data_IF_020063808630
#
_entry.id   IF_020063808630
#
_cell.length_a   1.000
_cell.length_b   1.000
_cell.length_c   1.000
_cell.angle_alpha   90.00
_cell.angle_beta   90.00
_cell.angle_gamma   90.00
#
_symmetry.space_group_name_H-M   'P 1'
#
loop_
_entity.id
_entity.type
_entity.pdbx_description
1 polymer ?
#
# COMPACT_ATOMS: atom_id res chain seq x y z
N UNK A 1 -17.75 19.42 -6.19
CA UNK A 1 -16.17 18.74 -5.51
C UNK A 1 -15.04 19.60 -6.24
N UNK A 2 -14.49 20.11 -4.89
CA UNK A 2 -12.67 20.95 -5.12
C UNK A 2 -11.65 19.81 -6.15
N UNK A 3 -11.00 20.41 -6.79
CA UNK A 3 -9.88 19.34 -7.56
C UNK A 3 -8.83 19.15 -6.94
N UNK A 4 -8.53 19.60 -5.12
CA UNK A 4 -8.10 18.80 -3.95
C UNK A 4 -9.11 17.90 -3.18
N UNK A 5 -10.41 17.95 -3.05
CA UNK A 5 -11.53 16.64 -2.89
C UNK A 5 -11.19 15.91 -3.51
N UNK A 6 -11.64 15.64 -4.93
CA UNK A 6 -11.05 14.98 -6.36
C UNK A 6 -9.32 14.00 -5.97
N UNK A 7 -8.80 14.57 -6.08
CA UNK A 7 -7.00 13.98 -5.46
C UNK A 7 -7.24 13.24 -4.30
N UNK A 8 -7.83 13.89 -3.16
CA UNK A 8 -7.87 12.60 -2.05
C UNK A 8 -8.84 11.70 -2.12
N UNK A 9 -10.15 11.33 -2.89
CA UNK A 9 -11.01 10.65 -3.72
C UNK A 9 -9.88 9.54 -4.16
N UNK A 10 -9.43 9.91 -5.24
CA UNK A 10 -8.80 9.11 -6.69
C UNK A 10 -7.55 8.60 -5.74
N UNK A 11 -6.76 9.50 -5.11
CA UNK A 11 -5.17 8.90 -4.95
C UNK A 11 -5.22 7.95 -3.63
N UNK A 12 -5.86 8.53 -2.44
CA UNK A 12 -5.79 8.24 -0.72
C UNK A 12 -7.55 7.33 -1.12
N UNK A 13 -8.51 7.86 -0.51
CA UNK A 13 -9.41 6.91 -0.30
C UNK A 13 -9.83 5.80 -1.19
N UNK A 14 -9.46 5.93 -2.41
CA UNK A 14 -10.24 4.21 -3.14
C UNK A 14 -8.95 3.68 -3.50
N UNK A 15 -8.20 3.91 -3.40
CA UNK A 15 -6.55 3.04 -3.38
C UNK A 15 -6.75 2.29 -1.48
N UNK A 16 -6.95 3.19 -0.82
CA UNK A 16 -7.51 2.58 0.60
C UNK A 16 -8.89 1.59 0.80
N UNK A 17 -9.35 1.36 0.03
CA UNK A 17 -10.85 0.66 0.15
C UNK A 17 -10.76 -0.11 -0.79
N UNK A 18 -9.52 0.21 -1.88
CA UNK A 18 -8.87 -1.34 -2.89
C UNK A 18 -8.54 -2.39 -1.61
N UNK A 19 -7.32 -1.97 -1.59
CA UNK A 19 -6.38 -2.43 -0.52
C UNK A 19 -7.42 -3.52 0.86
N UNK A 20 -8.08 -2.43 1.34
CA UNK A 20 -9.10 -3.60 2.43
C UNK A 20 -9.99 -4.16 1.47
N UNK A 21 -10.43 -3.83 0.77
CA UNK A 21 -11.38 -5.56 -0.35
C UNK A 21 -10.70 -6.47 -0.59
N UNK A 22 -9.46 -6.10 -0.97
CA UNK A 22 -8.26 -7.31 -1.43
C UNK A 22 -7.97 -8.42 -0.06
N UNK A 23 -7.53 -7.42 1.17
CA UNK A 23 -7.19 -7.81 2.44
C UNK A 23 -8.31 -8.69 3.04
N UNK A 24 -9.58 -8.21 2.75
CA UNK A 24 -10.66 -8.83 3.63
C UNK A 24 -11.14 -9.92 2.87
N UNK A 25 -11.37 -10.02 1.38
CA UNK A 25 -12.01 -10.67 1.35
C UNK A 25 -10.66 -11.84 0.21
N UNK A 26 -9.62 -11.51 0.23
CA UNK A 26 -8.79 -12.38 -0.63
C UNK A 26 -7.69 -12.73 0.03
N UNK A 27 -7.62 -12.53 1.20
CA UNK A 27 -6.22 -12.93 2.40
C UNK A 27 -6.70 -14.31 3.39
N UNK A 28 -6.16 -15.10 2.85
CA UNK A 28 -7.25 -16.63 3.63
C UNK A 28 -6.72 -16.64 5.00
N UNK A 29 -5.57 -15.69 5.56
CA UNK A 29 -5.05 -16.22 7.00
C UNK A 29 -6.01 -15.22 7.84
N UNK A 30 -7.18 -14.20 7.56
CA UNK A 30 -7.85 -13.55 7.61
C UNK A 30 -8.94 -13.98 8.63
N UNK A 31 -9.31 -13.89 10.26
CA UNK A 31 -10.60 -14.60 10.42
C UNK A 31 -11.93 -14.80 9.90
N UNK A 32 -12.10 -13.53 9.16
CA UNK A 32 -13.67 -13.23 8.26
C UNK A 32 -13.87 -14.16 7.87
N UNK A 33 -12.73 -14.65 6.38
CA UNK A 33 -12.72 -15.67 5.61
C UNK A 33 -12.98 -16.90 6.32
N UNK A 34 -12.16 -17.23 7.40
CA UNK A 34 -12.51 -18.73 8.18
C UNK A 34 -14.13 -18.87 8.92
N UNK A 35 -14.96 -17.59 8.86
CA UNK A 35 -16.27 -17.68 9.64
C UNK A 35 -17.33 -17.87 8.26
N UNK A 36 -16.74 -17.54 7.35
CA UNK A 36 -17.92 -17.13 5.97
C UNK A 36 -17.25 -18.42 5.02
N UNK A 37 -16.22 -19.27 5.14
CA UNK A 37 -15.75 -20.14 4.27
C UNK A 37 -15.90 -21.42 5.46
N UNK A 38 -16.58 -22.21 5.89
CA UNK A 38 -16.95 -23.54 6.81
C UNK A 38 -17.09 -24.25 5.58
N UNK A 39 -17.25 -23.91 4.53
CA UNK A 39 -17.14 -25.05 3.17
C UNK A 39 -16.38 -24.61 2.04
N UNK A 40 -15.21 -25.09 2.00
CA UNK A 40 -14.73 -25.59 0.83
C UNK A 40 -13.95 -24.71 0.13
N UNK A 41 -14.30 -23.36 0.20
CA UNK A 41 -12.95 -21.99 -0.70
C UNK A 41 -11.98 -21.56 -0.05
N UNK A 42 -10.79 -22.94 0.23
CA UNK A 42 -9.40 -22.14 0.81
C UNK A 42 -9.09 -22.52 -0.53
N UNK A 43 -8.92 -20.93 -1.33
CA UNK A 43 -8.02 -20.85 -2.74
C UNK A 43 -7.20 -22.18 -2.75
N UNK A 44 -7.10 -22.95 -3.20
CA UNK A 44 -5.49 -23.87 -2.86
C UNK A 44 -4.27 -22.81 -3.54
N UNK A 45 -3.79 -22.07 -2.58
CA UNK A 45 -2.18 -21.13 -2.90
C UNK A 45 -1.64 -21.89 -3.70
N UNK A 46 -1.22 -23.00 -3.50
CA UNK A 46 -0.50 -24.00 -4.89
C UNK A 46 -1.02 -24.07 -6.06
N UNK A 47 -2.41 -23.57 -6.66
CA UNK A 47 -3.44 -23.67 -7.76
C UNK A 47 -2.91 -22.55 -8.17
N UNK A 48 -2.63 -21.07 -7.27
CA UNK A 48 -2.72 -19.83 -8.01
C UNK A 48 -1.58 -19.66 -8.54
N UNK A 49 -1.30 -18.63 -9.72
CA UNK A 49 -0.43 -18.40 -10.77
C UNK A 49 0.35 -17.37 -9.66
N UNK A 50 1.58 -17.48 -10.23
CA UNK A 50 2.50 -16.17 -9.36
C UNK A 50 1.78 -14.96 -9.35
N UNK A 51 1.30 -14.39 -10.45
CA UNK A 51 0.55 -12.95 -10.45
C UNK A 51 -0.41 -12.88 -9.63
N UNK A 52 -1.43 -13.59 -9.10
CA UNK A 52 -2.77 -13.86 -8.10
C UNK A 52 -2.22 -14.55 -6.73
N UNK A 53 -0.48 -14.85 -6.61
CA UNK A 53 0.25 -14.69 -5.60
C UNK A 53 0.23 -13.38 -5.05
N UNK A 54 0.99 -12.95 -6.14
CA UNK A 54 0.95 -11.08 -5.43
C UNK A 54 0.49 -10.38 -5.29
N UNK A 55 -0.78 -10.65 -6.00
CA UNK A 55 -1.95 -9.97 -6.01
C UNK A 55 -2.30 -9.62 -4.59
N UNK A 56 -2.55 -11.21 -3.94
CA UNK A 56 -3.19 -11.48 -2.54
C UNK A 56 -2.39 -10.99 -1.61
N UNK A 57 -1.54 -11.56 -1.09
CA UNK A 57 -0.24 -11.27 -0.58
C UNK A 57 -0.16 -9.42 -0.70
N UNK A 58 0.69 -9.05 -1.54
CA UNK A 58 1.20 -7.70 -1.86
C UNK A 58 0.19 -6.63 -2.41
N UNK A 59 -0.93 -7.16 -2.83
CA UNK A 59 -1.45 -5.81 -3.38
C UNK A 59 -2.13 -5.38 -2.31
N UNK A 60 -2.79 -5.56 -1.54
CA UNK A 60 -3.31 -5.02 0.20
C UNK A 60 -2.13 -3.54 0.70
N UNK A 61 -1.13 -4.28 0.60
CA UNK A 61 0.20 -3.57 0.60
C UNK A 61 0.72 -2.30 -0.38
N UNK A 62 0.93 -2.73 -1.39
CA UNK A 62 0.89 -1.69 -2.53
C UNK A 62 -0.07 -0.39 -2.30
N UNK A 63 -1.55 -1.00 -2.25
CA UNK A 63 -2.79 -0.08 -2.53
C UNK A 63 -2.68 0.86 -1.24
N UNK A 64 -2.29 0.51 0.34
CA UNK A 64 -1.96 1.33 1.74
C UNK A 64 -1.01 1.99 1.32
N UNK A 65 -0.20 1.41 1.03
CA UNK A 65 1.57 2.50 1.04
C UNK A 65 1.17 3.76 -0.26
N UNK A 66 0.55 3.28 -1.16
CA UNK A 66 -0.09 4.01 -2.44
C UNK A 66 -0.87 5.34 -1.57
N UNK A 67 -1.81 4.64 -1.21
CA UNK A 67 -2.71 5.57 -0.12
C UNK A 67 -1.99 6.74 0.46
N UNK A 68 -1.39 6.03 1.55
CA UNK A 68 -0.42 6.64 2.50
C UNK A 68 0.52 8.23 1.71
N UNK A 69 1.95 7.26 0.98
CA UNK A 69 2.12 7.96 0.16
C UNK A 69 1.79 9.29 -0.58
N UNK A 70 0.11 9.27 -1.08
CA UNK A 70 -0.36 10.49 -1.92
C UNK A 70 -1.12 11.25 -1.13
N UNK A 71 -1.23 11.13 -0.10
CA UNK A 71 -1.81 11.65 1.93
C UNK A 71 -0.44 12.73 1.68
N UNK A 72 0.59 12.15 1.83
CA UNK A 72 1.83 12.93 2.56
C UNK A 72 2.13 13.98 1.36
N UNK A 73 2.15 13.59 0.31
CA UNK A 73 2.26 14.29 -0.90
C UNK A 73 1.47 15.63 -1.35
N UNK A 74 0.19 15.25 -1.27
CA UNK A 74 -0.77 16.36 -0.95
C UNK A 74 -0.47 17.17 -0.05
N UNK A 75 -0.54 16.54 1.40
CA UNK A 75 -0.56 17.48 2.69
C UNK A 75 1.02 18.58 2.02
N UNK A 76 2.04 18.03 1.79
CA UNK A 76 2.90 18.68 1.51
C UNK A 76 2.91 19.94 0.72
N UNK A 77 2.26 19.97 -0.65
CA UNK A 77 2.07 20.65 -1.46
C UNK A 77 1.05 22.09 -0.77
N UNK A 78 0.44 21.47 0.08
CA UNK A 78 -0.74 22.47 0.81
C UNK A 78 0.05 23.47 2.00
N UNK A 79 1.17 22.60 2.25
CA UNK A 79 1.65 23.44 3.78
C UNK A 79 2.77 24.44 3.53
N UNK A 80 3.15 24.68 1.79
CA UNK A 80 4.55 25.45 1.07
C UNK A 80 5.90 24.82 1.61
N UNK A 81 5.81 24.05 1.14
CA UNK A 81 7.37 23.12 1.51
C UNK A 81 7.79 22.67 3.07
N UNK A 82 7.15 23.63 4.00
CA UNK A 82 8.17 23.53 5.66
C UNK A 82 8.05 21.78 5.95
N UNK A 83 7.52 20.57 5.02
CA UNK A 83 7.98 19.60 5.02
C UNK A 83 8.25 18.47 3.83
N UNK A 84 9.22 18.94 3.00
CA UNK A 84 9.34 18.50 2.21
C UNK A 84 9.47 17.15 1.77
N UNK A 85 10.57 17.11 2.83
CA UNK A 85 11.27 15.76 3.25
C UNK A 85 10.55 14.34 3.96
N UNK A 86 9.71 14.80 4.56
CA UNK A 86 8.42 14.30 5.21
C UNK A 86 8.03 12.10 4.64
N UNK A 87 7.66 13.03 3.12
CA UNK A 87 7.08 11.58 2.52
C UNK A 87 8.70 10.50 2.41
N UNK A 88 9.97 11.31 2.06
CA UNK A 88 11.12 10.07 2.26
C UNK A 88 10.98 10.00 3.06
N UNK A 89 11.26 10.16 4.56
CA UNK A 89 11.59 10.15 5.79
C UNK A 89 10.73 8.80 6.24
N UNK A 90 9.58 8.90 6.02
CA UNK A 90 8.25 7.97 6.19
C UNK A 90 8.54 6.86 5.36
N UNK A 91 8.83 7.06 4.00
CA UNK A 91 9.57 5.89 3.13
C UNK A 91 10.41 5.10 4.28
N UNK A 92 12.21 5.85 4.40
CA UNK A 92 12.58 5.42 5.11
C UNK A 92 12.21 3.98 6.17
N UNK A 93 11.53 4.98 6.96
CA UNK A 93 10.86 4.12 8.49
C UNK A 93 9.91 3.03 7.66
N UNK A 94 9.04 3.10 7.06
CA UNK A 94 8.39 1.61 6.66
C UNK A 94 9.19 0.42 5.79
N UNK A 95 10.48 0.99 4.80
CA UNK A 95 11.70 0.06 4.49
C UNK A 95 12.13 -0.29 6.07
N UNK A 96 12.51 0.45 6.54
CA UNK A 96 13.57 -0.10 7.51
C UNK A 96 13.01 -0.63 8.64
N UNK A 97 11.70 -0.55 8.50
CA UNK A 97 10.84 -1.59 9.44
C UNK A 97 10.78 -3.21 9.06
N UNK A 98 10.11 -3.07 7.84
CA UNK A 98 10.88 -4.61 6.64
C UNK A 98 11.62 -5.01 7.37
N UNK A 99 13.34 -4.19 7.03
CA UNK A 99 14.55 -4.76 6.76
C UNK A 99 15.08 -5.07 8.49
N UNK A 100 14.05 -4.41 9.42
CA UNK A 100 15.04 -4.52 10.54
C UNK A 100 13.66 -5.76 11.85
N UNK A 101 12.57 -6.34 10.91
CA UNK A 101 11.46 -7.66 11.17
C UNK A 101 12.61 -8.58 11.49
N UNK A 102 13.45 -8.81 10.17
CA UNK A 102 14.00 -10.51 10.66
C UNK A 102 15.14 -10.38 11.69
N UNK A 103 15.73 -9.54 11.99
CA UNK A 103 16.16 -9.34 12.98
C UNK A 103 16.05 -9.52 14.44
N UNK A 104 14.39 -8.82 14.53
CA UNK A 104 13.73 -8.77 16.22
C UNK A 104 13.08 -10.36 16.09
N UNK A 105 12.61 -10.80 15.32
CA UNK A 105 12.20 -12.13 15.34
C UNK A 105 12.44 -13.37 14.40
N UNK A 106 12.72 -14.21 14.92
CA UNK A 106 13.33 -16.23 14.13
C UNK A 106 12.06 -16.45 13.08
N UNK A 107 10.57 -15.28 13.25
CA UNK A 107 9.69 -15.87 12.40
C UNK A 107 9.25 -14.88 11.18
N UNK A 108 9.30 -13.88 11.52
CA UNK A 108 9.48 -13.18 10.22
C UNK A 108 10.38 -13.00 8.95
N UNK A 109 9.56 -13.75 7.72
CA UNK A 109 10.38 -13.77 6.60
C UNK A 109 10.43 -12.26 6.07
N UNK A 110 11.65 -11.79 5.55
CA UNK A 110 11.83 -11.00 4.78
C UNK A 110 11.11 -11.07 3.37
N UNK A 111 9.93 -9.72 3.33
CA UNK A 111 8.91 -10.24 2.03
C UNK A 111 9.55 -8.93 1.25
N UNK A 112 10.90 -9.38 0.59
CA UNK A 112 10.98 -8.28 -0.48
C UNK A 112 9.88 -8.14 -1.84
N UNK A 113 9.08 -8.61 -1.80
CA UNK A 113 7.61 -8.04 -2.36
C UNK A 113 7.11 -6.83 -1.69
N UNK A 114 6.69 -7.00 -0.50
CA UNK A 114 6.15 -6.00 0.55
C UNK A 114 7.06 -4.61 0.38
N UNK A 115 8.70 -4.78 0.23
CA UNK A 115 9.75 -3.44 0.29
C UNK A 115 9.39 -3.18 -1.11
N UNK A 116 9.06 -3.84 -2.11
CA UNK A 116 9.43 -3.83 -3.73
C UNK A 116 7.83 -2.90 -3.59
N UNK A 117 6.25 -3.42 -3.52
CA UNK A 117 5.06 -2.95 -3.49
C UNK A 117 5.30 -1.43 -2.96
N UNK A 118 5.63 -1.29 -1.60
CA UNK A 118 5.83 0.09 -1.05
C UNK A 118 6.70 1.26 -1.50
N UNK A 119 7.95 0.71 -2.41
CA UNK A 119 8.74 1.45 -3.34
C UNK A 119 7.92 2.05 -4.72
N UNK A 120 7.45 0.75 -5.29
CA UNK A 120 6.25 1.44 -6.03
C UNK A 120 5.91 2.42 -6.28
N UNK A 121 4.92 2.13 -5.51
CA UNK A 121 3.53 2.93 -4.65
C UNK A 121 4.04 4.41 -4.28
N UNK A 122 5.40 4.73 -3.95
CA UNK A 122 6.07 6.09 -3.50
C UNK A 122 6.16 6.48 -4.74
N UNK A 123 7.24 6.01 -5.41
CA UNK A 123 7.47 6.65 -7.16
C UNK A 123 6.30 6.89 -7.95
N UNK A 124 5.43 5.93 -7.90
CA UNK A 124 4.36 6.22 -8.69
C UNK A 124 3.30 7.22 -8.39
N UNK A 125 2.86 7.55 -6.78
CA UNK A 125 2.36 8.39 -6.00
C UNK A 125 3.26 10.07 -6.30
N UNK A 126 4.87 10.15 -6.29
CA UNK A 126 5.39 10.62 -6.66
C UNK A 126 4.95 11.36 -7.94
N UNK A 127 5.26 10.60 -9.07
CA UNK A 127 5.32 11.22 -10.34
C UNK A 127 3.71 11.57 -10.75
N UNK A 128 2.82 11.07 -10.23
CA UNK A 128 1.53 11.08 -11.07
C UNK A 128 0.96 12.30 -9.84
N UNK A 129 1.23 12.89 -8.61
CA UNK A 129 0.78 13.98 -8.03
C UNK A 129 1.78 15.47 -8.48
N UNK A 130 3.41 15.16 -8.69
CA UNK A 130 4.64 15.80 -9.17
C UNK A 130 3.77 16.70 -10.31
N UNK A 131 3.87 15.61 -11.03
CA UNK A 131 3.24 16.26 -12.60
C UNK A 131 2.18 17.33 -12.33
N UNK A 132 1.12 17.62 -11.72
CA UNK A 132 0.44 17.96 -11.55
C UNK A 132 0.39 19.16 -10.81
N UNK A 133 1.25 19.44 -9.97
CA UNK A 133 1.94 20.58 -9.46
C UNK A 133 2.51 21.58 -10.25
N UNK A 134 3.24 20.83 -11.54
CA UNK A 134 4.60 21.89 -11.74
C UNK A 134 3.71 22.47 -13.13
N UNK A 135 2.32 21.87 -13.37
CA UNK A 135 1.43 23.01 -14.31
C UNK A 135 0.28 23.90 -13.64
N UNK A 136 0.75 24.03 -12.70
CA UNK A 136 0.10 25.84 -12.09
C UNK A 136 1.16 27.02 -12.41
#
# INVERSE_FOLDING_TARGET
MSRIGKQIFFYVFLPLLTGYFIYFFFRPDYWFVKIIDKREAIVNINELSLIEKILIFSGSDFCWAFSFSSALFLWEANQQKRFRFLPVIVLIILVGSELIQPILTAKFTLDWWDVCAALLAFCLSFVLLRRRYEKK
#
